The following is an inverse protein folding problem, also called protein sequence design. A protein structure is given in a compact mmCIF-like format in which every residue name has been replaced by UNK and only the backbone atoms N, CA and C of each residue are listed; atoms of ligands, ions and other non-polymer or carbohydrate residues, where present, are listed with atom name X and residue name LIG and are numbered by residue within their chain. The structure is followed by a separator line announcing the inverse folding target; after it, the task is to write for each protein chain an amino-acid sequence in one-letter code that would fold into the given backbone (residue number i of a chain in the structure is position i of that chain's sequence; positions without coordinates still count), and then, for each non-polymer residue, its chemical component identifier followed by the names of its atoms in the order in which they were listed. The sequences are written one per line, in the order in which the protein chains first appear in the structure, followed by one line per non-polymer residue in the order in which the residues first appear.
data_IF_319204417775
#
_entry.id   IF_319204417775
#
_cell.length_a   1.000
_cell.length_b   1.000
_cell.length_c   1.000
_cell.angle_alpha   90.00
_cell.angle_beta   90.00
_cell.angle_gamma   90.00
#
_symmetry.space_group_name_H-M   'P 1'
#
loop_
_entity.id
_entity.type
_entity.pdbx_description
1 polymer ?
#
# COMPACT_ATOMS: atom_id res chain seq x y z
N UNK A 1 11.14 -12.81 -34.81
CA UNK A 1 10.33 -12.49 -34.43
C UNK A 1 10.19 -11.32 -33.23
N UNK A 2 9.55 -9.99 -34.10
CA UNK A 2 9.63 -8.72 -33.28
C UNK A 2 8.39 -8.96 -32.49
N UNK A 3 7.26 -9.76 -32.87
CA UNK A 3 5.95 -9.39 -31.55
C UNK A 3 6.69 -10.19 -30.34
N UNK A 4 7.23 -11.14 -29.90
CA UNK A 4 7.62 -11.52 -28.66
C UNK A 4 8.55 -10.82 -27.94
N UNK A 5 9.51 -10.21 -28.92
CA UNK A 5 10.27 -9.16 -28.08
C UNK A 5 9.71 -8.03 -27.46
N UNK A 6 8.49 -7.72 -28.01
CA UNK A 6 7.69 -6.32 -28.07
C UNK A 6 6.66 -6.70 -26.71
N UNK A 7 5.91 -7.64 -26.62
CA UNK A 7 5.23 -8.89 -25.58
C UNK A 7 6.20 -8.55 -24.55
N UNK A 8 7.26 -9.32 -24.49
CA UNK A 8 8.27 -9.66 -23.26
C UNK A 8 8.79 -8.22 -22.51
N UNK A 9 9.14 -7.17 -23.52
CA UNK A 9 10.06 -5.76 -23.31
C UNK A 9 8.98 -5.16 -22.53
N UNK A 10 7.42 -4.98 -23.15
CA UNK A 10 6.68 -4.14 -22.61
C UNK A 10 5.69 -4.84 -21.14
N UNK A 11 5.65 -6.17 -21.23
CA UNK A 11 5.76 -6.71 -19.68
C UNK A 11 6.75 -6.20 -18.70
N UNK A 12 7.57 -6.39 -19.13
CA UNK A 12 8.81 -6.13 -18.37
C UNK A 12 8.99 -4.98 -17.80
N UNK A 13 8.90 -3.98 -18.54
CA UNK A 13 8.40 -2.08 -18.23
C UNK A 13 7.03 -1.85 -17.00
N UNK A 14 6.11 -2.81 -17.93
CA UNK A 14 5.21 -2.89 -16.71
C UNK A 14 5.37 -3.36 -15.62
N UNK A 15 5.91 -4.47 -15.31
CA UNK A 15 6.26 -5.02 -14.30
C UNK A 15 7.15 -4.04 -13.01
N UNK A 16 8.03 -3.64 -13.75
CA UNK A 16 8.80 -3.26 -12.96
C UNK A 16 8.43 -1.86 -12.41
N UNK A 17 7.53 -1.08 -13.37
CA UNK A 17 6.92 0.02 -13.09
C UNK A 17 5.84 -0.40 -11.90
N UNK A 18 5.12 -1.08 -12.16
CA UNK A 18 4.14 -1.96 -11.28
C UNK A 18 5.30 -2.10 -9.43
N UNK A 19 6.50 -3.16 -9.80
CA UNK A 19 6.98 -3.25 -8.52
C UNK A 19 7.62 -1.75 -8.35
N UNK A 20 8.18 -0.75 -8.85
CA UNK A 20 8.36 0.36 -8.25
C UNK A 20 7.36 1.38 -7.46
N UNK A 21 6.39 1.36 -8.20
CA UNK A 21 4.97 1.95 -7.71
C UNK A 21 4.67 1.18 -6.45
N UNK A 22 4.49 0.46 -6.10
CA UNK A 22 4.35 -0.11 -4.91
C UNK A 22 5.61 -0.63 -3.72
N UNK A 23 6.48 -0.13 -3.96
CA UNK A 23 7.39 0.02 -3.53
C UNK A 23 7.33 1.37 -2.51
N UNK A 24 6.95 2.15 -3.40
CA UNK A 24 7.10 3.57 -3.00
C UNK A 24 5.59 4.18 -1.90
N UNK A 25 4.65 3.23 -2.79
CA UNK A 25 3.57 3.17 -1.88
C UNK A 25 3.31 2.68 -0.43
N UNK A 26 4.71 1.76 -0.57
CA UNK A 26 4.75 1.21 0.82
C UNK A 26 5.73 1.83 1.82
N UNK A 27 6.67 2.52 1.11
CA UNK A 27 7.72 3.27 2.19
C UNK A 27 6.85 4.80 2.27
N UNK A 28 5.75 5.19 1.50
CA UNK A 28 4.76 6.46 1.85
C UNK A 28 4.05 6.11 2.84
N UNK A 29 4.00 5.03 3.25
CA UNK A 29 2.35 4.37 4.22
C UNK A 29 3.24 4.21 5.67
N UNK A 30 4.63 3.67 5.30
CA UNK A 30 5.28 3.21 6.67
C UNK A 30 5.81 4.90 7.00
N UNK A 31 6.32 5.47 6.28
CA UNK A 31 6.82 6.91 7.07
C UNK A 31 5.89 7.98 6.96
N UNK A 32 4.82 7.84 6.89
CA UNK A 32 3.66 8.13 7.56
C UNK A 32 3.62 8.27 9.25
N UNK A 33 3.59 9.61 9.47
CA UNK A 33 2.96 9.35 11.44
C UNK A 33 1.93 8.50 11.70
N UNK A 34 2.08 7.80 12.42
CA UNK A 34 1.14 6.90 13.06
C UNK A 34 -0.09 7.76 13.28
N UNK A 35 -0.85 8.71 13.04
CA UNK A 35 -2.25 8.95 13.92
C UNK A 35 -3.13 7.62 14.12
N UNK A 36 -3.09 7.57 15.80
CA UNK A 36 -3.64 6.90 16.49
C UNK A 36 -4.98 7.31 16.27
N UNK A 37 -5.38 5.67 15.65
CA UNK A 37 -7.09 6.15 15.68
C UNK A 37 -7.67 5.96 17.31
N UNK A 38 -8.40 7.37 17.78
CA UNK A 38 -8.76 7.22 18.66
C UNK A 38 -9.66 6.03 19.09
N UNK A 39 -8.96 5.06 19.23
CA UNK A 39 -9.93 4.08 19.98
C UNK A 39 -10.23 4.07 21.28
N UNK A 40 -11.18 4.38 21.52
CA UNK A 40 -11.80 4.55 22.89
C UNK A 40 -11.20 3.40 23.77
N UNK A 41 -10.77 3.27 24.68
CA UNK A 41 -10.50 1.97 25.33
C UNK A 41 -11.59 1.19 25.67
N UNK A 42 -11.89 0.08 25.40
CA UNK A 42 -12.86 -1.04 25.59
C UNK A 42 -13.95 -0.73 27.14
N UNK A 43 -12.75 0.03 28.27
CA UNK A 43 -13.75 0.40 29.62
C UNK A 43 -14.35 1.76 29.19
N UNK A 44 -13.92 2.77 28.29
CA UNK A 44 -14.66 4.22 27.93
C UNK A 44 -15.69 3.70 27.34
N UNK A 45 -15.57 2.82 26.44
CA UNK A 45 -16.75 2.06 25.48
C UNK A 45 -17.82 1.57 26.56
N UNK A 46 -17.88 1.05 27.42
CA UNK A 46 -18.72 0.14 28.18
C UNK A 46 -18.98 1.02 29.42
N UNK A 47 -18.48 2.30 29.26
CA UNK A 47 -18.91 3.23 30.69
C UNK A 47 -20.33 4.23 29.90
N UNK A 48 -20.42 4.52 28.37
CA UNK A 48 -21.24 5.23 27.66
C UNK A 48 -22.34 4.47 27.59
N UNK A 49 -22.31 2.77 27.64
CA UNK A 49 -23.56 2.05 27.28
C UNK A 49 -24.27 1.72 28.37
N UNK A 50 -24.00 1.94 29.71
CA UNK A 50 -24.54 1.63 30.94
C UNK A 50 -25.71 3.27 31.66
#
# INVERSE_FOLDING_TARGET
MLKEQCVYRHRLESILHAMCVTGDWIAFHNNRPYQTVAIRTPVEAFRLAA
#
